data_IF_850955461681
#
_entry.id   IF_850955461681
#
_cell.length_a   1.000
_cell.length_b   1.000
_cell.length_c   1.000
_cell.angle_alpha   90.00
_cell.angle_beta   90.00
_cell.angle_gamma   90.00
#
_symmetry.space_group_name_H-M   'P 1'
#
loop_
_entity.id
_entity.type
_entity.pdbx_description
1 polymer ?
#
# COMPACT_ATOMS: atom_id res chain seq x y z
N UNK A 1 11.96 -21.00 -28.50
CA UNK A 1 12.60 -20.05 -26.49
C UNK A 1 11.43 -19.33 -26.56
N UNK A 2 10.20 -19.61 -25.34
CA UNK A 2 9.51 -18.72 -24.66
C UNK A 2 9.76 -17.52 -24.48
N UNK A 3 8.96 -16.42 -25.46
CA UNK A 3 9.74 -14.78 -25.05
C UNK A 3 9.15 -14.72 -23.24
N UNK A 4 9.41 -14.22 -22.60
CA UNK A 4 9.13 -14.02 -21.27
C UNK A 4 7.44 -13.31 -21.54
N UNK A 5 6.57 -12.91 -21.20
CA UNK A 5 5.36 -12.72 -21.19
C UNK A 5 5.57 -11.30 -20.73
N UNK A 6 5.73 -11.54 -19.62
CA UNK A 6 6.17 -9.71 -19.10
C UNK A 6 7.42 -9.80 -18.86
N UNK A 7 7.98 -8.52 -19.24
CA UNK A 7 9.28 -7.93 -19.29
C UNK A 7 9.43 -6.37 -18.95
N UNK A 8 10.46 -6.19 -17.86
CA UNK A 8 10.63 -4.66 -17.44
C UNK A 8 11.65 -4.03 -18.37
N UNK A 9 11.34 -2.78 -18.86
CA UNK A 9 12.58 -2.00 -19.27
C UNK A 9 12.75 -1.03 -18.38
N UNK A 10 13.87 -0.72 -17.57
CA UNK A 10 14.20 0.41 -16.79
C UNK A 10 14.91 1.62 -17.72
N UNK A 11 14.51 2.60 -17.29
CA UNK A 11 15.44 3.91 -17.48
C UNK A 11 15.52 4.22 -16.47
N UNK A 12 16.55 5.18 -16.55
CA UNK A 12 17.27 6.62 -15.52
C UNK A 12 15.59 7.27 -14.62
N UNK A 13 14.73 7.48 -15.35
CA UNK A 13 13.32 8.05 -14.97
C UNK A 13 11.79 7.22 -15.02
N UNK A 14 12.15 6.08 -16.00
CA UNK A 14 11.08 5.45 -16.50
C UNK A 14 11.34 4.03 -16.11
N UNK A 15 9.88 3.49 -15.91
CA UNK A 15 9.52 2.00 -15.72
C UNK A 15 8.43 1.28 -16.65
N UNK A 16 8.84 0.74 -17.96
CA UNK A 16 8.16 0.28 -18.62
C UNK A 16 8.35 -1.02 -18.30
N UNK A 17 6.63 -1.35 -18.09
CA UNK A 17 6.19 -3.05 -18.03
C UNK A 17 5.57 -3.16 -19.13
N UNK A 18 6.33 -3.81 -19.88
CA UNK A 18 5.57 -4.62 -21.61
C UNK A 18 5.30 -6.28 -20.98
N UNK A 19 3.92 -6.03 -21.66
CA UNK A 19 2.88 -7.54 -20.96
C UNK A 19 2.75 -7.66 -22.74
N UNK A 20 3.56 -9.12 -22.85
CA UNK A 20 3.21 -9.52 -24.53
C UNK A 20 1.97 -11.00 -24.50
N UNK A 21 0.99 -11.03 -25.38
CA UNK A 21 -0.07 -11.71 -25.27
C UNK A 21 0.89 -13.39 -24.93
N UNK A 22 0.13 -14.10 -24.27
CA UNK A 22 1.20 -15.71 -24.68
C UNK A 22 0.39 -16.27 -25.71
N UNK A 23 0.96 -16.93 -26.48
CA UNK A 23 1.33 -17.65 -27.55
C UNK A 23 0.19 -18.99 -27.88
N UNK A 24 -0.15 -19.21 -26.60
CA UNK A 24 -0.86 -20.44 -25.58
C UNK A 24 -1.22 -20.50 -25.02
N UNK A 25 -2.32 -20.87 -24.05
CA UNK A 25 -2.48 -21.74 -22.78
C UNK A 25 -2.03 -21.20 -21.28
N UNK A 26 -1.48 -19.31 -20.90
CA UNK A 26 -1.84 -18.74 -19.95
C UNK A 26 -2.94 -18.28 -19.73
N UNK A 27 -3.30 -18.73 -18.08
CA UNK A 27 -4.27 -18.25 -17.09
C UNK A 27 -3.65 -17.76 -15.99
N UNK A 28 -4.25 -16.96 -15.05
CA UNK A 28 -3.75 -16.49 -13.65
C UNK A 28 -4.92 -17.47 -13.00
N UNK A 29 -3.94 -18.04 -12.35
CA UNK A 29 -4.51 -19.43 -11.35
C UNK A 29 -4.12 -18.86 -9.84
N UNK A 30 -4.50 -18.52 -9.10
CA UNK A 30 -4.18 -18.51 -7.21
C UNK A 30 -5.36 -17.72 -6.29
N UNK A 31 -4.81 -17.60 -5.36
CA UNK A 31 -5.31 -16.86 -4.47
C UNK A 31 -4.28 -15.46 -3.95
N UNK A 32 -5.04 -14.24 -3.93
CA UNK A 32 -3.90 -13.38 -2.79
C UNK A 32 -4.81 -12.87 -2.18
N UNK A 33 -4.45 -11.98 -1.33
CA UNK A 33 -4.52 -11.00 -0.19
C UNK A 33 -4.73 -9.90 -1.03
N UNK A 34 -5.90 -9.08 -0.52
CA UNK A 34 -6.22 -7.43 -1.24
C UNK A 34 -5.74 -6.79 -0.24
N UNK A 35 -4.52 -5.91 -0.15
CA UNK A 35 -4.07 -4.91 0.43
C UNK A 35 -4.93 -4.09 0.76
N UNK A 36 -4.36 -3.42 2.35
CA UNK A 36 -6.26 -1.85 2.71
C UNK A 36 -6.32 -0.92 1.73
N UNK A 37 -7.04 -0.29 1.94
CA UNK A 37 -7.85 0.49 0.96
C UNK A 37 -7.10 1.91 1.08
N UNK A 38 -6.49 2.41 0.16
CA UNK A 38 -5.90 3.91 -0.07
C UNK A 38 -6.68 4.39 0.86
N UNK A 39 -7.72 5.19 0.73
CA UNK A 39 -9.12 5.68 1.15
C UNK A 39 -9.00 5.94 2.52
N UNK A 40 -9.47 4.52 3.17
CA UNK A 40 -9.59 4.43 3.95
C UNK A 40 -8.62 4.54 5.00
N UNK A 41 -7.61 3.77 4.27
CA UNK A 41 -6.07 4.03 5.53
C UNK A 41 -5.48 5.48 5.58
N UNK A 42 -6.06 6.20 4.89
CA UNK A 42 -5.46 8.02 5.18
C UNK A 42 -6.89 8.20 6.19
N UNK A 43 -8.36 7.82 6.14
CA UNK A 43 -9.05 8.71 6.74
C UNK A 43 -8.89 8.00 8.37
N UNK A 44 -8.45 6.53 8.11
CA UNK A 44 -8.22 6.19 9.53
C UNK A 44 -7.19 6.73 10.50
N UNK A 45 -5.97 7.01 9.59
CA UNK A 45 -4.80 7.50 10.48
C UNK A 45 -5.17 9.28 10.53
N UNK A 46 -6.18 10.17 9.99
CA UNK A 46 -6.38 11.57 9.52
C UNK A 46 -7.92 11.56 11.29
N UNK A 47 -8.78 10.75 11.40
CA UNK A 47 -9.75 10.37 12.56
C UNK A 47 -8.97 9.71 13.70
N UNK A 48 -8.03 8.90 13.56
CA UNK A 48 -7.77 8.39 14.73
C UNK A 48 -6.87 9.65 15.10
N UNK A 49 -5.75 10.63 14.34
CA UNK A 49 -4.94 11.63 15.43
C UNK A 49 -5.66 12.82 15.52
N UNK A 50 -7.07 12.67 15.34
CA UNK A 50 -7.64 14.05 16.47
C UNK A 50 -8.83 13.13 17.22
N UNK A 51 -8.68 12.00 17.39
CA UNK A 51 -10.17 11.22 18.45
C UNK A 51 -9.56 11.48 19.18
N UNK A 52 -10.44 11.24 20.42
CA UNK A 52 -10.09 11.13 22.18
C UNK A 52 -9.77 9.88 22.18
N UNK A 53 -8.49 9.69 23.31
CA UNK A 53 -7.79 7.80 23.15
C UNK A 53 -7.58 7.20 22.13
N UNK A 54 -7.24 6.14 22.64
CA UNK A 54 -6.62 4.97 21.81
C UNK A 54 -7.73 4.57 20.12
N UNK A 55 -6.66 4.92 19.12
CA UNK A 55 -7.72 4.81 18.43
C UNK A 55 -6.74 3.35 17.60
N UNK A 56 -6.88 1.91 17.18
CA UNK A 56 -6.75 0.70 16.56
C UNK A 56 -6.72 0.81 15.18
N UNK A 57 -5.86 0.42 14.19
CA UNK A 57 -5.97 0.35 13.20
C UNK A 57 -5.65 -1.13 12.86
N UNK A 58 -6.30 -1.71 11.69
CA UNK A 58 -5.57 -3.47 11.10
C UNK A 58 -5.85 -3.48 9.85
N UNK A 59 -5.09 -4.15 8.39
CA UNK A 59 -5.27 -3.73 7.13
C UNK A 59 -4.20 -2.42 7.10
N UNK A 60 -3.87 -1.64 7.81
CA UNK A 60 -3.42 -0.25 7.25
C UNK A 60 -2.51 -0.63 5.68
N UNK A 61 -2.97 -0.10 4.76
CA UNK A 61 -2.23 0.17 3.27
C UNK A 61 -0.76 0.86 3.42
N UNK A 62 0.51 0.15 3.11
CA UNK A 62 1.60 0.22 3.04
C UNK A 62 2.02 1.02 2.12
N UNK A 63 1.22 1.93 1.85
CA UNK A 63 1.81 2.66 0.63
C UNK A 63 2.21 4.21 0.68
N UNK A 64 2.94 4.88 0.06
CA UNK A 64 3.68 6.51 0.15
C UNK A 64 2.67 7.34 0.49
N UNK A 65 1.32 7.43 -0.10
CA UNK A 65 0.34 8.35 0.64
C UNK A 65 -0.01 7.94 1.76
N UNK A 66 -0.39 7.09 2.47
CA UNK A 66 -0.88 6.64 3.56
C UNK A 66 0.51 7.24 5.09
N UNK A 67 1.81 6.78 4.27
CA UNK A 67 2.81 6.62 5.02
C UNK A 67 2.78 8.07 5.25
N UNK A 68 2.79 9.10 3.50
CA UNK A 68 2.84 10.50 3.97
C UNK A 68 1.95 11.14 4.82
N UNK A 69 1.02 10.53 4.64
CA UNK A 69 -0.58 10.79 6.08
C UNK A 69 -0.02 10.77 7.49
N UNK A 70 0.66 9.34 7.72
CA UNK A 70 0.92 9.59 9.13
C UNK A 70 1.80 10.45 9.49
N UNK A 71 2.83 10.44 8.39
CA UNK A 71 4.07 11.40 8.58
C UNK A 71 3.61 12.62 9.30
N UNK A 72 2.70 13.22 8.56
CA UNK A 72 2.00 14.27 8.55
C UNK A 72 1.33 14.98 9.92
N UNK A 73 0.32 13.68 10.48
CA UNK A 73 0.04 13.93 11.73
C UNK A 73 0.82 13.72 13.07
N UNK A 74 2.06 12.75 12.67
CA UNK A 74 3.16 12.65 13.55
C UNK A 74 3.88 14.05 14.05
N UNK A 75 3.69 14.52 12.54
CA UNK A 75 4.82 16.26 12.94
C UNK A 75 3.52 17.04 13.24
N UNK A 76 2.26 16.87 13.36
CA UNK A 76 1.73 17.50 14.30
C UNK A 76 1.23 17.18 15.26
N UNK A 77 1.95 15.93 16.22
CA UNK A 77 1.61 15.51 17.13
C UNK A 77 1.04 14.84 17.46
N UNK A 78 0.49 13.87 16.91
CA UNK A 78 0.06 12.49 16.92
C UNK A 78 1.06 11.63 17.54
N UNK A 79 0.74 10.98 18.60
CA UNK A 79 1.84 9.61 18.60
C UNK A 79 1.10 8.48 17.42
N UNK A 80 2.00 8.04 16.71
CA UNK A 80 1.61 6.83 15.83
C UNK A 80 2.80 5.75 15.62
N UNK A 81 2.13 4.52 16.11
CA UNK A 81 3.31 3.27 16.09
C UNK A 81 3.84 3.24 14.72
N UNK A 82 4.69 2.29 14.72
CA UNK A 82 5.34 1.64 13.75
C UNK A 82 4.38 0.95 12.80
N UNK A 83 3.99 1.69 11.53
CA UNK A 83 3.26 1.24 10.68
C UNK A 83 3.40 -0.28 9.78
N UNK A 84 2.53 -1.10 9.71
CA UNK A 84 2.38 -2.39 9.80
C UNK A 84 1.16 -2.59 9.50
N UNK A 85 0.26 -4.23 8.62
CA UNK A 85 -0.56 -4.30 8.09
C UNK A 85 -1.39 -4.92 9.10
N UNK A 86 -0.91 -5.48 10.46
CA UNK A 86 -1.62 -6.23 11.22
C UNK A 86 -2.06 -5.23 12.74
N UNK A 87 -1.53 -4.55 13.23
CA UNK A 87 -1.95 -3.57 14.27
C UNK A 87 -1.41 -1.93 13.92
N UNK A 88 -1.74 -0.90 13.86
CA UNK A 88 -1.06 0.34 14.14
C UNK A 88 -1.95 0.88 15.33
N UNK A 89 -1.95 1.80 16.31
CA UNK A 89 -2.16 2.55 17.19
C UNK A 89 -1.80 3.90 16.92
N UNK A 90 -2.43 4.87 17.40
CA UNK A 90 -2.50 5.98 17.00
C UNK A 90 -3.76 6.99 18.19
N UNK A 91 -2.43 7.72 19.01
CA UNK A 91 -2.85 8.39 19.96
C UNK A 91 -2.87 9.90 20.22
#
# INVERSE_FOLDING_TARGET
MTAAVVTTKITNSQETLIIQRPQSGLCLKGNISIPGDKSISHRSLMLGAIAQGKTTIKGLLLGEDPRSTAKCFSLLGADISQLNTDLVEVE
#
